data_IF_593219261473
#
_entry.id   IF_593219261473
#
_cell.length_a   1.000
_cell.length_b   1.000
_cell.length_c   1.000
_cell.angle_alpha   90.00
_cell.angle_beta   90.00
_cell.angle_gamma   90.00
#
_symmetry.space_group_name_H-M   'P 1'
#
loop_
_entity.id
_entity.type
_entity.pdbx_description
1 polymer ?
#
# COMPACT_ATOMS: atom_id res chain seq x y z
N UNK A 1 -48.24 -38.66 -46.75
CA UNK A 1 -47.78 -38.60 -45.00
C UNK A 1 -46.08 -38.34 -45.33
N UNK A 2 -45.62 -38.54 -46.12
CA UNK A 2 -44.14 -38.35 -46.57
C UNK A 2 -43.91 -37.24 -46.25
N UNK A 3 -44.47 -36.18 -47.18
CA UNK A 3 -44.53 -34.48 -46.67
C UNK A 3 -44.76 -33.93 -45.37
N UNK A 4 -45.57 -34.57 -44.57
CA UNK A 4 -45.72 -34.14 -43.32
C UNK A 4 -44.50 -34.17 -41.76
N UNK A 5 -44.06 -35.74 -42.45
CA UNK A 5 -42.88 -36.13 -41.93
C UNK A 5 -41.82 -35.37 -42.10
N UNK A 6 -41.38 -34.77 -43.54
CA UNK A 6 -40.38 -33.75 -44.27
C UNK A 6 -40.64 -32.23 -42.90
N UNK A 7 -41.38 -31.46 -43.09
CA UNK A 7 -41.95 -30.40 -41.96
C UNK A 7 -41.52 -30.63 -40.73
N UNK A 8 -41.97 -31.61 -40.09
CA UNK A 8 -41.95 -32.11 -38.48
C UNK A 8 -40.26 -32.24 -38.17
N UNK A 9 -39.63 -32.55 -39.24
CA UNK A 9 -38.10 -33.04 -38.88
C UNK A 9 -37.34 -31.96 -39.23
N UNK A 10 -38.18 -30.90 -40.11
CA UNK A 10 -37.08 -29.69 -40.47
C UNK A 10 -37.36 -28.45 -39.35
N UNK A 11 -38.56 -28.54 -38.35
CA UNK A 11 -39.27 -27.73 -37.16
C UNK A 11 -38.10 -28.30 -36.57
N UNK A 12 -37.75 -29.52 -36.23
CA UNK A 12 -37.29 -30.10 -35.03
C UNK A 12 -35.63 -29.86 -35.10
N UNK A 13 -35.22 -29.45 -36.40
CA UNK A 13 -33.59 -29.29 -36.45
C UNK A 13 -33.50 -27.84 -36.49
N UNK A 14 -34.96 -26.75 -36.60
CA UNK A 14 -34.22 -25.16 -36.34
C UNK A 14 -34.64 -25.31 -34.76
N UNK A 15 -35.38 -26.01 -34.47
CA UNK A 15 -35.15 -25.91 -33.01
C UNK A 15 -34.08 -26.12 -32.22
N UNK A 16 -33.89 -27.48 -32.70
CA UNK A 16 -32.03 -27.64 -31.93
C UNK A 16 -31.32 -26.91 -32.64
N UNK A 17 -31.31 -26.31 -33.95
CA UNK A 17 -30.51 -25.39 -33.65
C UNK A 17 -30.56 -23.82 -33.03
N UNK A 18 -31.62 -23.39 -32.73
CA UNK A 18 -31.76 -22.56 -31.72
C UNK A 18 -31.91 -22.91 -30.54
N UNK A 19 -32.27 -23.52 -29.95
CA UNK A 19 -31.85 -23.96 -28.95
C UNK A 19 -29.86 -24.13 -28.25
N UNK A 20 -29.28 -24.65 -29.14
CA UNK A 20 -27.85 -24.53 -29.44
C UNK A 20 -27.02 -23.14 -29.73
N UNK A 21 -28.11 -22.35 -30.32
CA UNK A 21 -27.75 -21.04 -30.16
C UNK A 21 -27.49 -20.38 -29.48
N UNK A 22 -28.78 -20.33 -28.42
CA UNK A 22 -29.09 -19.68 -27.51
C UNK A 22 -28.22 -20.44 -26.30
N UNK A 23 -28.22 -22.05 -25.88
CA UNK A 23 -27.18 -21.81 -25.04
C UNK A 23 -25.77 -21.59 -25.54
N UNK A 24 -24.96 -21.51 -26.82
CA UNK A 24 -24.20 -21.02 -26.98
C UNK A 24 -23.81 -19.56 -26.54
N UNK A 25 -24.64 -18.84 -26.62
CA UNK A 25 -25.29 -17.47 -26.77
C UNK A 25 -25.25 -16.84 -25.51
N UNK A 26 -25.65 -18.02 -24.47
CA UNK A 26 -25.90 -17.82 -23.09
C UNK A 26 -24.27 -17.96 -22.58
N UNK A 27 -23.72 -18.49 -23.22
CA UNK A 27 -22.25 -18.97 -22.13
C UNK A 27 -21.25 -18.07 -22.95
N UNK A 28 -21.79 -17.45 -23.65
CA UNK A 28 -20.64 -16.05 -23.63
C UNK A 28 -20.95 -15.01 -22.86
N UNK A 29 -21.76 -15.22 -22.06
CA UNK A 29 -22.04 -13.65 -21.24
C UNK A 29 -21.69 -14.70 -19.80
N UNK A 30 -20.93 -15.00 -19.75
CA UNK A 30 -20.33 -15.28 -18.28
C UNK A 30 -19.54 -13.88 -18.41
N UNK A 31 -20.16 -13.13 -17.28
CA UNK A 31 -18.79 -12.45 -16.84
C UNK A 31 -17.76 -12.43 -16.66
N UNK A 32 -16.57 -12.22 -17.49
CA UNK A 32 -15.13 -13.09 -17.40
C UNK A 32 -14.64 -11.90 -16.23
N UNK A 33 -14.74 -12.61 -14.75
CA UNK A 33 -14.18 -12.30 -13.23
C UNK A 33 -12.56 -11.98 -13.38
N UNK A 34 -12.33 -10.69 -13.59
CA UNK A 34 -11.10 -10.65 -13.87
C UNK A 34 -10.11 -11.46 -12.74
N UNK A 35 -9.62 -12.57 -13.50
CA UNK A 35 -8.03 -12.41 -12.50
C UNK A 35 -7.14 -11.43 -12.12
N UNK A 36 -7.00 -11.04 -10.65
CA UNK A 36 -6.00 -10.44 -10.35
C UNK A 36 -5.23 -11.07 -9.09
N UNK A 37 -4.16 -10.91 -9.74
CA UNK A 37 -2.88 -11.05 -8.85
C UNK A 37 -2.25 -9.87 -8.57
N UNK A 38 -1.23 -9.93 -7.78
CA UNK A 38 -0.25 -9.19 -6.51
C UNK A 38 0.84 -9.28 -7.17
N UNK A 39 1.88 -8.47 -7.21
CA UNK A 39 4.01 -8.94 -7.14
C UNK A 39 4.34 -8.35 -5.91
N UNK A 40 4.69 -8.66 -5.07
CA UNK A 40 5.69 -8.13 -3.78
C UNK A 40 6.78 -7.06 -4.26
N UNK A 41 6.86 -6.31 -3.22
CA UNK A 41 8.79 -5.34 -3.90
C UNK A 41 9.84 -6.28 -3.05
N UNK A 42 9.84 -7.08 -2.67
CA UNK A 42 11.14 -8.07 -1.90
C UNK A 42 10.66 -8.14 -0.26
N UNK A 43 9.57 -7.59 0.49
CA UNK A 43 8.81 -8.48 1.69
C UNK A 43 7.83 -9.38 1.39
N UNK A 44 7.17 -10.11 2.52
CA UNK A 44 6.30 -11.03 2.12
C UNK A 44 5.05 -10.25 2.36
N UNK A 45 3.96 -10.86 1.92
CA UNK A 45 2.53 -10.26 2.25
C UNK A 45 2.35 -10.33 4.02
N UNK A 46 3.21 -10.59 4.88
CA UNK A 46 2.92 -10.90 5.95
C UNK A 46 4.63 -9.51 6.92
N UNK A 47 4.18 -8.85 6.06
CA UNK A 47 5.32 -7.51 6.64
C UNK A 47 5.00 -6.56 7.62
N UNK A 48 3.48 -6.90 7.96
CA UNK A 48 2.72 -5.98 8.95
C UNK A 48 3.03 -4.33 8.28
N UNK A 49 2.90 -3.92 7.12
CA UNK A 49 3.30 -2.89 6.62
C UNK A 49 2.44 -2.78 5.22
N UNK A 50 3.04 -2.36 3.92
CA UNK A 50 2.34 -2.14 2.42
C UNK A 50 2.53 -3.46 1.77
N UNK A 51 2.89 -4.29 2.16
CA UNK A 51 2.64 -5.44 1.15
C UNK A 51 1.29 -6.38 2.06
N UNK A 52 1.37 -6.41 3.47
CA UNK A 52 0.20 -6.68 4.09
C UNK A 52 -0.90 -6.28 3.30
N UNK A 53 -0.91 -4.61 3.41
CA UNK A 53 -2.21 -3.79 3.17
C UNK A 53 -2.66 -3.94 1.99
N UNK A 54 -1.50 -4.09 0.87
CA UNK A 54 -1.99 -4.47 -0.25
C UNK A 54 -2.74 -6.09 -0.38
N UNK A 55 -2.36 -6.96 -0.13
CA UNK A 55 -2.94 -8.29 0.05
C UNK A 55 -4.28 -8.42 0.62
N UNK A 56 -4.56 -7.41 2.16
CA UNK A 56 -5.88 -7.57 2.72
C UNK A 56 -6.74 -6.70 1.70
N UNK A 57 -6.50 -5.48 1.16
CA UNK A 57 -7.59 -5.31 0.36
C UNK A 57 -7.35 -6.35 -0.85
N UNK A 58 -6.94 -7.13 -1.84
CA UNK A 58 -7.41 -7.78 -1.99
C UNK A 58 -8.29 -9.54 -2.45
N UNK A 59 -7.95 -9.68 -1.09
CA UNK A 59 -8.77 -10.25 0.05
C UNK A 59 -10.32 -9.97 0.42
N UNK A 60 -9.96 -8.65 0.78
CA UNK A 60 -11.54 -8.23 0.84
C UNK A 60 -12.17 -7.96 -0.23
N UNK A 61 -11.40 -7.53 -1.71
CA UNK A 61 -12.23 -7.77 -2.44
C UNK A 61 -12.80 -9.16 -3.53
N UNK A 62 -11.43 -10.30 -2.87
CA UNK A 62 -12.66 -11.87 -3.31
C UNK A 62 -13.84 -12.04 -2.64
N UNK A 63 -13.56 -11.97 -1.07
CA UNK A 63 -14.83 -11.84 -0.04
C UNK A 63 -16.44 -11.12 -0.57
N UNK A 64 -15.81 -9.99 -0.66
CA UNK A 64 -17.00 -9.10 -1.76
C UNK A 64 -17.54 -10.03 -2.42
N UNK A 65 -17.05 -10.39 -3.77
CA UNK A 65 -17.16 -10.68 -4.85
C UNK A 65 -17.58 -11.98 -4.83
N UNK A 66 -17.23 -12.74 -3.57
CA UNK A 66 -16.96 -14.62 -3.54
C UNK A 66 -16.13 -14.97 -4.73
N UNK A 67 -15.06 -14.21 -4.58
CA UNK A 67 -13.47 -14.96 -5.48
C UNK A 67 -13.21 -15.71 -4.57
N UNK A 68 -12.49 -17.15 -5.10
CA UNK A 68 -11.91 -17.81 -4.26
C UNK A 68 -10.61 -17.56 -4.49
N UNK A 69 -9.30 -17.45 -3.40
CA UNK A 69 -7.93 -17.50 -3.88
C UNK A 69 -7.60 -18.59 -4.81
N UNK A 70 -6.70 -18.34 -5.72
CA UNK A 70 -6.35 -19.30 -6.58
C UNK A 70 -6.04 -18.87 -8.13
N UNK A 71 -6.01 -20.52 -8.82
CA UNK A 71 -6.01 -20.11 -10.34
C UNK A 71 -6.91 -19.17 -10.90
N UNK A 72 -8.34 -19.36 -10.64
CA UNK A 72 -9.31 -18.64 -11.50
C UNK A 72 -10.24 -17.51 -10.28
N UNK A 73 -9.16 -17.02 -9.47
CA UNK A 73 -9.23 -15.75 -8.80
C UNK A 73 -8.52 -15.09 -8.87
N UNK A 74 -8.34 -14.76 -7.40
CA UNK A 74 -7.03 -13.59 -7.09
C UNK A 74 -5.64 -14.33 -6.47
N UNK A 75 -4.75 -13.84 -6.31
CA UNK A 75 -3.40 -15.05 -5.88
C UNK A 75 -2.09 -13.76 -5.72
N UNK A 76 -1.62 -13.69 -5.10
CA UNK A 76 -0.08 -13.19 -5.12
C UNK A 76 1.36 -14.02 -5.49
N UNK A 77 2.51 -13.24 -6.10
CA UNK A 77 3.84 -13.60 -6.01
C UNK A 77 4.27 -12.85 -5.43
N UNK A 78 5.40 -13.68 -4.68
CA UNK A 78 6.08 -12.96 -3.98
C UNK A 78 7.85 -13.16 -4.60
N UNK A 79 8.46 -11.81 -4.58
CA UNK A 79 9.37 -11.50 -4.92
C UNK A 79 10.73 -11.14 -3.94
N UNK A 80 11.91 -12.27 -4.82
CA UNK A 80 12.76 -12.24 -3.52
C UNK A 80 13.71 -10.45 -3.72
N UNK A 81 13.90 -10.34 -4.90
CA UNK A 81 14.79 -9.67 -5.41
C UNK A 81 13.89 -8.97 -6.96
N UNK A 82 14.84 -7.90 -7.02
CA UNK A 82 14.52 -7.04 -8.62
C UNK A 82 14.28 -8.11 -9.49
N UNK A 83 15.42 -8.64 -9.66
CA UNK A 83 15.24 -9.48 -10.36
C UNK A 83 13.98 -10.70 -10.88
N UNK A 84 13.25 -10.72 -9.91
CA UNK A 84 11.99 -11.26 -9.23
C UNK A 84 11.10 -10.71 -10.24
N UNK A 85 10.93 -9.93 -10.39
CA UNK A 85 9.65 -8.68 -10.77
C UNK A 85 9.04 -8.92 -12.34
N UNK A 86 10.07 -9.01 -12.84
CA UNK A 86 9.33 -9.45 -13.97
C UNK A 86 9.02 -10.65 -14.80
N UNK A 87 9.70 -11.67 -13.81
CA UNK A 87 9.32 -12.97 -14.53
C UNK A 87 8.12 -13.45 -13.41
N UNK A 88 8.19 -13.11 -12.40
CA UNK A 88 6.84 -12.49 -11.80
C UNK A 88 5.62 -12.71 -12.51
N UNK A 89 5.47 -11.29 -13.10
CA UNK A 89 4.44 -10.79 -13.69
C UNK A 89 4.13 -11.63 -14.93
N UNK A 90 5.33 -11.62 -15.90
CA UNK A 90 5.32 -12.84 -16.89
C UNK A 90 4.23 -13.88 -16.90
N UNK A 91 4.92 -14.59 -15.57
CA UNK A 91 4.27 -16.22 -15.54
C UNK A 91 2.81 -15.78 -14.98
N UNK A 92 2.18 -14.59 -14.28
CA UNK A 92 1.00 -14.34 -13.88
C UNK A 92 0.42 -13.92 -14.99
N UNK A 93 0.71 -13.22 -16.26
CA UNK A 93 -0.05 -12.99 -17.10
C UNK A 93 -0.15 -14.51 -18.05
N UNK A 94 1.05 -15.29 -18.15
CA UNK A 94 0.75 -16.56 -19.17
C UNK A 94 -0.53 -17.86 -18.37
N UNK A 95 -0.44 -17.50 -16.73
CA UNK A 95 -1.39 -18.62 -16.62
C UNK A 95 -3.13 -17.75 -16.26
N UNK A 96 -3.16 -16.38 -17.33
CA UNK A 96 -3.99 -16.08 -17.50
C UNK A 96 -4.78 -14.56 -16.66
N UNK A 97 -4.21 -14.34 -15.29
CA UNK A 97 -4.24 -13.27 -14.60
C UNK A 97 -3.93 -12.30 -15.26
N UNK A 98 -5.78 -11.17 -15.65
CA UNK A 98 -5.86 -10.37 -16.77
C UNK A 98 -5.74 -8.87 -15.74
N UNK A 99 -5.13 -9.13 -14.79
CA UNK A 99 -4.76 -7.20 -13.82
C UNK A 99 -4.05 -7.81 -12.65
N UNK A 100 -2.92 -7.29 -13.30
CA UNK A 100 -1.69 -7.33 -12.35
C UNK A 100 -1.18 -5.58 -11.13
N UNK A 101 -1.50 -6.31 -10.00
CA UNK A 101 -0.89 -5.07 -8.96
C UNK A 101 0.85 -4.68 -8.91
N UNK A 102 0.92 -4.47 -8.76
CA UNK A 102 2.59 -3.83 -8.79
C UNK A 102 2.61 -2.83 -7.32
N UNK A 103 3.51 -3.63 -6.26
CA UNK A 103 2.96 -3.13 -5.13
C UNK A 103 4.52 -2.60 -4.47
N UNK A 104 4.74 -0.92 -5.07
CA UNK A 104 5.42 -0.33 -4.66
C UNK A 104 6.35 -0.03 -6.09
N UNK A 105 7.45 1.34 -6.06
CA UNK A 105 7.84 2.25 -6.99
C UNK A 105 8.75 1.11 -7.63
N UNK A 106 9.78 0.32 -6.70
CA UNK A 106 10.65 -0.87 -7.37
C UNK A 106 10.33 -1.84 -8.38
N UNK A 107 9.18 -1.92 -8.71
CA UNK A 107 8.10 -2.40 -9.65
C UNK A 107 7.90 -1.87 -10.96
N UNK A 108 8.69 -0.53 -11.18
CA UNK A 108 8.51 0.62 -12.07
C UNK A 108 8.61 -0.12 -13.66
N UNK A 109 10.31 -0.07 -13.64
CA UNK A 109 11.07 -0.74 -15.08
C UNK A 109 10.26 -2.52 -15.34
N UNK A 110 9.54 -2.99 -14.33
CA UNK A 110 8.92 -4.39 -14.72
C UNK A 110 7.68 -4.09 -15.31
N UNK A 111 6.82 -3.52 -14.55
CA UNK A 111 5.74 -2.81 -15.26
C UNK A 111 5.93 -2.34 -16.56
N UNK A 112 6.59 -0.99 -16.65
CA UNK A 112 6.80 -0.73 -18.40
C UNK A 112 7.42 -2.22 -19.47
N UNK A 113 7.88 -2.62 -18.83
CA UNK A 113 8.59 -4.06 -19.82
C UNK A 113 7.10 -4.95 -19.88
N UNK A 114 6.32 -5.57 -18.72
CA UNK A 114 5.65 -6.02 -18.77
C UNK A 114 3.97 -5.49 -19.45
N UNK A 115 3.68 -3.99 -19.31
CA UNK A 115 2.61 -3.17 -19.68
C UNK A 115 3.09 -3.15 -21.65
N UNK A 116 4.20 -3.38 -21.98
CA UNK A 116 4.36 -3.38 -23.47
C UNK A 116 3.95 -4.64 -23.59
N UNK A 117 4.67 -5.59 -23.37
CA UNK A 117 4.76 -7.26 -23.87
C UNK A 117 3.46 -7.55 -23.77
N UNK A 118 2.68 -7.34 -22.87
CA UNK A 118 0.42 -7.38 -22.81
C UNK A 118 0.51 -6.41 -22.94
N UNK A 119 -0.11 -5.90 -24.13
CA UNK A 119 -1.22 -5.16 -24.19
C UNK A 119 -2.30 -4.84 -23.51
N UNK A 120 -3.22 -6.29 -23.65
CA UNK A 120 -4.50 -6.33 -23.52
C UNK A 120 -4.80 -7.06 -21.83
N UNK A 121 -3.74 -6.67 -20.78
CA UNK A 121 -3.23 -6.75 -19.76
C UNK A 121 -3.56 -5.54 -18.75
N UNK A 122 -4.52 -5.83 -18.01
CA UNK A 122 -4.69 -4.16 -17.13
C UNK A 122 -3.55 -4.20 -16.34
N UNK A 123 -2.48 -3.42 -15.93
CA UNK A 123 -1.60 -3.12 -14.71
C UNK A 123 -1.72 -2.19 -13.80
N UNK A 124 -1.67 -1.95 -12.26
CA UNK A 124 -1.92 -0.97 -11.80
C UNK A 124 -0.43 -0.84 -11.12
N UNK A 125 0.07 0.20 -11.08
CA UNK A 125 1.33 0.73 -10.39
C UNK A 125 1.04 1.73 -9.15
N UNK A 126 1.57 1.35 -8.23
CA UNK A 126 1.51 2.24 -6.74
C UNK A 126 2.81 2.57 -6.46
N UNK A 127 2.86 4.11 -6.20
CA UNK A 127 3.75 4.69 -5.94
C UNK A 127 4.44 5.70 -6.67
N UNK A 128 4.67 5.14 -8.03
CA UNK A 128 4.65 5.70 -9.52
C UNK A 128 4.34 5.72 -10.63
N UNK A 129 4.12 6.53 -11.02
CA UNK A 129 3.49 6.97 -12.10
C UNK A 129 4.29 6.49 -13.86
N UNK A 130 3.41 5.89 -14.44
CA UNK A 130 4.14 4.38 -15.69
C UNK A 130 2.37 5.28 -16.47
N UNK A 131 3.37 6.00 -17.80
CA UNK A 131 2.34 6.78 -18.82
C UNK A 131 2.50 5.56 -19.77
N UNK A 132 1.33 4.71 -19.87
CA UNK A 132 1.24 3.21 -20.69
C UNK A 132 -0.38 3.09 -20.78
N UNK A 133 -0.99 2.85 -21.72
CA UNK A 133 -2.61 3.21 -21.98
C UNK A 133 -2.91 2.35 -21.45
N UNK A 134 -2.86 0.81 -20.51
CA UNK A 134 -2.78 -0.10 -19.68
C UNK A 134 -1.93 -0.62 -19.09
N UNK A 135 -1.78 0.97 -17.90
CA UNK A 135 -1.34 1.15 -16.66
C UNK A 135 -2.14 2.17 -15.75
N UNK A 136 -2.66 1.78 -14.80
CA UNK A 136 -3.22 2.36 -13.64
C UNK A 136 -2.42 3.08 -12.77
N UNK A 137 -1.89 4.37 -12.70
CA UNK A 137 -1.21 4.69 -11.68
C UNK A 137 -1.45 5.33 -10.48
N UNK A 138 -1.39 4.70 -9.55
CA UNK A 138 -1.95 4.93 -7.75
C UNK A 138 -0.97 5.35 -7.13
N UNK A 139 -0.77 6.77 -6.74
CA UNK A 139 -0.34 8.10 -5.63
C UNK A 139 -1.15 7.92 -4.28
N UNK A 140 -0.05 8.32 -3.29
CA UNK A 140 -0.34 8.82 -2.08
C UNK A 140 0.09 9.95 -1.90
N UNK A 141 -0.93 10.90 -1.15
CA UNK A 141 -0.37 12.00 -0.50
C UNK A 141 0.41 11.98 1.23
N UNK A 142 0.97 10.86 1.03
CA UNK A 142 2.03 9.99 2.09
C UNK A 142 2.62 11.63 2.95
N UNK A 143 3.29 12.43 2.28
CA UNK A 143 3.70 13.92 2.96
C UNK A 143 3.06 14.80 3.96
N UNK A 144 1.56 14.38 3.50
CA UNK A 144 0.27 15.03 4.50
C UNK A 144 0.27 14.42 5.56
N UNK A 145 0.39 12.73 5.62
CA UNK A 145 0.17 11.98 7.10
C UNK A 145 1.43 12.01 7.75
N UNK A 146 2.85 12.07 7.10
CA UNK A 146 3.91 12.08 7.54
C UNK A 146 4.26 13.80 8.15
N UNK A 147 3.19 14.44 7.70
CA UNK A 147 3.43 16.03 8.16
C UNK A 147 2.61 15.92 9.90
N UNK A 148 1.45 14.92 9.64
CA UNK A 148 0.87 14.82 11.20
C UNK A 148 1.80 14.00 12.17
N UNK A 149 2.60 12.85 11.47
CA UNK A 149 3.63 12.10 12.20
C UNK A 149 4.73 13.42 12.77
N UNK A 150 5.05 13.99 12.03
CA UNK A 150 6.18 15.54 12.47
C UNK A 150 5.41 16.38 13.97
N UNK A 151 4.23 16.64 13.62
CA UNK A 151 3.86 17.33 14.53
C UNK A 151 3.43 16.01 16.00
N UNK A 152 3.16 14.96 15.40
CA UNK A 152 3.30 13.90 17.28
C UNK A 152 5.10 13.75 17.61
N UNK A 153 5.56 13.63 16.93
CA UNK A 153 6.96 13.72 17.70
C UNK A 153 7.51 14.85 17.96
N UNK A 154 7.43 16.04 17.47
CA UNK A 154 8.00 16.86 17.80
C UNK A 154 7.02 17.75 19.48
N UNK A 155 5.65 16.72 19.54
CA UNK A 155 4.83 17.37 20.86
C UNK A 155 5.67 17.02 21.72
N UNK A 156 5.55 15.23 21.63
CA UNK A 156 6.48 14.28 22.47
C UNK A 156 7.56 14.45 22.80
N UNK A 157 8.46 14.74 21.83
CA UNK A 157 9.79 14.80 22.39
C UNK A 157 10.01 15.37 23.28
N UNK A 158 11.06 15.21 24.43
CA UNK A 158 11.54 16.06 25.79
C UNK A 158 13.05 16.51 24.92
N UNK A 159 13.66 15.30 24.42
CA UNK A 159 15.20 15.53 23.79
C UNK A 159 15.41 16.68 22.60
N UNK A 160 14.64 17.09 22.52
CA UNK A 160 14.47 17.85 21.17
C UNK A 160 15.56 17.46 20.08
N UNK A 161 15.32 15.86 20.09
CA UNK A 161 16.15 14.82 18.95
C UNK A 161 15.20 14.09 18.65
N UNK A 162 14.27 13.90 17.21
CA UNK A 162 13.63 12.83 16.62
C UNK A 162 14.47 12.06 15.74
N UNK A 163 14.31 11.08 15.54
CA UNK A 163 14.49 10.13 14.23
C UNK A 163 13.65 10.04 13.08
N UNK A 164 14.23 9.94 11.57
CA UNK A 164 13.41 9.53 10.66
C UNK A 164 14.19 7.87 10.16
N UNK A 165 13.77 6.84 10.00
CA UNK A 165 14.14 5.65 9.72
C UNK A 165 13.51 5.08 8.11
N UNK A 166 14.51 5.31 6.82
CA UNK A 166 13.60 4.89 6.00
C UNK A 166 14.27 3.75 5.28
N UNK A 167 13.00 3.42 4.38
CA UNK A 167 13.79 1.80 3.54
C UNK A 167 14.43 2.05 3.27
N UNK A 168 14.70 2.86 1.82
CA UNK A 168 15.41 3.16 1.14
C UNK A 168 15.95 4.80 1.08
N UNK A 169 17.23 4.86 0.22
CA UNK A 169 17.29 6.69 -0.12
C UNK A 169 16.15 6.40 -1.76
N UNK A 170 15.13 7.19 -2.07
CA UNK A 170 14.35 7.13 -2.98
C UNK A 170 13.54 8.43 -2.85
N UNK A 171 13.33 8.46 -4.22
CA UNK A 171 11.89 9.86 -4.00
C UNK A 171 10.51 9.51 -3.34
N UNK A 172 10.34 8.28 -3.07
CA UNK A 172 9.07 8.31 -2.31
C UNK A 172 9.42 7.90 -0.80
N UNK A 173 10.42 7.86 -0.52
CA UNK A 173 10.79 8.31 1.03
C UNK A 173 11.79 9.72 0.73
N UNK A 174 11.88 10.14 0.11
CA UNK A 174 11.93 12.02 0.00
C UNK A 174 10.63 12.77 0.57
N UNK A 175 9.11 12.22 0.12
CA UNK A 175 8.32 12.78 0.25
C UNK A 175 8.01 12.34 1.91
N UNK A 176 7.85 11.28 1.89
CA UNK A 176 7.66 11.16 4.06
C UNK A 176 8.59 12.05 4.59
N UNK A 177 10.02 12.09 4.32
CA UNK A 177 11.02 12.89 4.98
C UNK A 177 10.20 14.23 4.92
N UNK A 178 10.17 14.97 3.67
CA UNK A 178 10.09 16.35 3.91
C UNK A 178 8.62 17.00 4.44
N UNK A 179 7.10 16.07 4.16
CA UNK A 179 6.21 15.99 5.64
C UNK A 179 6.60 16.18 6.93
N UNK A 180 7.22 15.21 6.97
CA UNK A 180 7.59 15.10 8.63
C UNK A 180 8.68 16.10 8.88
N UNK A 181 9.27 16.33 8.33
CA UNK A 181 10.33 17.26 8.76
C UNK A 181 9.75 19.11 8.83
N UNK A 182 8.87 18.82 7.86
CA UNK A 182 7.97 20.54 8.30
C UNK A 182 7.16 20.43 8.88
N UNK A 183 6.37 19.46 9.64
CA UNK A 183 6.01 18.79 10.98
C UNK A 183 6.52 19.33 11.94
N UNK A 184 7.71 18.40 12.39
CA UNK A 184 8.46 18.72 13.44
C UNK A 184 8.54 20.34 13.27
N UNK A 185 9.41 20.81 12.43
CA UNK A 185 9.63 22.45 12.56
C UNK A 185 8.67 23.69 12.76
N UNK A 186 7.38 22.92 12.16
CA UNK A 186 6.01 23.81 12.45
C UNK A 186 5.89 23.56 13.76
N UNK A 187 6.31 22.74 14.91
CA UNK A 187 6.10 22.75 16.01
C UNK A 187 7.23 23.88 16.86
N UNK A 188 8.30 23.21 16.40
CA UNK A 188 9.91 23.55 17.23
C UNK A 188 10.96 23.32 16.15
N UNK A 189 11.04 24.56 15.17
CA UNK A 189 12.47 24.85 14.44
C UNK A 189 13.48 24.29 14.90
N UNK A 190 14.00 24.25 16.42
CA UNK A 190 14.90 24.15 17.35
C UNK A 190 15.25 22.46 17.30
N UNK A 191 14.33 21.53 17.28
CA UNK A 191 14.50 20.37 16.65
C UNK A 191 15.29 19.48 16.28
N UNK A 192 15.97 19.03 16.37
CA UNK A 192 16.92 17.89 15.28
C UNK A 192 16.62 16.65 15.15
N UNK A 193 16.67 16.34 13.70
CA UNK A 193 15.97 15.40 12.78
C UNK A 193 17.53 14.57 12.50
N UNK A 194 17.28 13.31 13.27
CA UNK A 194 18.01 12.00 12.52
C UNK A 194 17.66 11.39 11.96
N UNK A 195 18.25 11.92 10.33
CA UNK A 195 17.71 10.69 9.02
C UNK A 195 18.61 9.47 8.88
N UNK A 196 18.05 8.51 8.60
CA UNK A 196 18.61 7.03 8.21
C UNK A 196 18.05 6.21 7.45
N UNK A 197 18.92 5.76 6.45
CA UNK A 197 18.17 4.61 5.60
C UNK A 197 18.60 3.27 5.52
N UNK A 198 17.24 2.34 5.39
CA UNK A 198 17.98 1.00 6.22
C UNK A 198 18.71 -0.14 4.78
N UNK A 199 18.56 0.67 3.61
CA UNK A 199 18.63 0.15 2.20
C UNK A 199 17.92 -0.96 1.94
N UNK A 200 16.71 -0.94 2.21
CA UNK A 200 15.89 -2.34 2.18
C UNK A 200 14.46 -2.10 3.16
N UNK A 201 13.45 -2.74 2.37
CA UNK A 201 12.41 -2.79 3.33
C UNK A 201 11.80 -4.22 4.04
N UNK A 202 13.24 -4.79 4.26
CA UNK A 202 13.16 -6.81 4.62
C UNK A 202 13.73 -7.36 5.47
N UNK A 203 14.53 -6.40 6.16
CA UNK A 203 15.74 -6.31 7.55
C UNK A 203 15.46 -5.54 8.42
N UNK A 204 14.72 -6.55 9.41
CA UNK A 204 14.36 -6.08 10.27
C UNK A 204 15.39 -5.72 11.37
N UNK A 205 16.44 -6.58 11.47
CA UNK A 205 17.69 -6.92 12.67
C UNK A 205 18.77 -5.30 12.21
N UNK A 206 18.41 -4.90 10.60
CA UNK A 206 19.40 -3.67 10.36
C UNK A 206 18.27 -2.35 10.50
N UNK A 207 17.57 -2.80 10.86
CA UNK A 207 16.09 -1.32 11.61
C UNK A 207 16.00 -1.37 12.62
N UNK A 208 16.17 -2.65 13.79
CA UNK A 208 16.60 -2.58 15.08
C UNK A 208 18.15 -1.88 15.41
N UNK A 209 19.23 -1.93 14.92
CA UNK A 209 20.12 -1.59 14.88
C UNK A 209 20.25 -0.07 14.91
N UNK A 210 19.72 0.66 13.87
CA UNK A 210 19.56 1.85 13.65
C UNK A 210 19.17 2.56 14.43
N UNK A 211 18.25 1.79 15.06
CA UNK A 211 17.05 2.85 16.11
C UNK A 211 17.60 2.77 17.48
N UNK A 212 18.40 1.61 17.99
CA UNK A 212 18.95 1.19 18.84
C UNK A 212 20.11 2.19 18.72
N UNK A 213 20.90 2.96 17.98
CA UNK A 213 22.03 3.62 17.99
C UNK A 213 21.06 5.14 17.79
N UNK A 214 20.87 5.55 17.06
CA UNK A 214 19.33 6.64 17.34
C UNK A 214 19.22 7.06 18.90
N UNK A 215 18.78 6.01 19.06
CA UNK A 215 18.33 6.00 21.31
C UNK A 215 19.50 6.45 21.82
N UNK A 216 20.47 5.57 21.73
CA UNK A 216 21.89 5.98 22.41
C UNK A 216 22.25 7.33 22.13
N UNK A 217 21.92 7.99 21.34
CA UNK A 217 22.75 9.43 20.61
C UNK A 217 21.56 10.07 21.15
N UNK A 218 20.38 9.97 22.06
CA UNK A 218 19.17 10.46 23.03
C UNK A 218 18.18 11.06 21.71
N UNK A 219 18.12 10.56 21.03
CA UNK A 219 16.77 10.57 20.45
C UNK A 219 15.61 9.60 21.55
N UNK A 220 14.38 10.25 20.75
CA UNK A 220 13.62 9.68 21.82
C UNK A 220 11.96 9.35 21.53
N UNK A 221 11.82 9.55 19.83
CA UNK A 221 10.56 9.71 19.34
C UNK A 221 11.38 9.37 17.89
N UNK A 222 10.79 8.09 17.08
CA UNK A 222 11.41 7.38 15.96
C UNK A 222 10.50 7.72 15.17
N UNK A 223 10.60 8.10 13.90
CA UNK A 223 9.19 7.49 12.39
C UNK A 223 9.67 6.62 12.03
N UNK A 224 9.18 5.59 11.74
CA UNK A 224 9.90 4.43 10.67
C UNK A 224 8.85 4.04 9.55
N UNK A 225 9.95 4.84 8.67
CA UNK A 225 9.04 4.45 7.39
C UNK A 225 9.47 2.94 5.71
N UNK A 226 9.43 2.31 6.58
CA UNK A 226 10.94 1.30 6.30
C UNK A 226 10.14 -0.39 5.68
N UNK A 227 8.52 -0.29 5.99
CA UNK A 227 8.22 -1.85 5.69
C UNK A 227 8.63 -3.00 7.33
N UNK A 228 8.74 -4.00 6.71
CA UNK A 228 9.07 -5.11 7.61
C UNK A 228 10.55 -4.79 8.23
N UNK A 229 11.34 -3.98 7.66
CA UNK A 229 12.51 -3.43 7.90
C UNK A 229 12.37 -2.39 9.92
N UNK A 230 11.08 -1.49 9.19
CA UNK A 230 10.84 -0.73 10.17
C UNK A 230 10.36 -1.01 11.46
N UNK A 231 9.97 -3.09 12.19
CA UNK A 231 9.04 -3.36 13.40
C UNK A 231 10.85 -3.73 13.78
N UNK A 232 12.08 -3.49 13.49
CA UNK A 232 13.11 -3.35 14.45
C UNK A 232 13.38 -2.19 15.33
N UNK A 233 12.44 -1.48 14.93
CA UNK A 233 12.55 -0.27 15.90
C UNK A 233 11.44 -0.19 16.73
N UNK A 234 10.50 -0.74 16.63
CA UNK A 234 9.87 -1.11 17.52
C UNK A 234 10.45 -2.29 19.11
N UNK A 235 10.93 -3.27 18.12
CA UNK A 235 12.16 -3.92 18.91
C UNK A 235 13.06 -3.50 19.90
N UNK A 236 13.89 -2.08 19.17
CA UNK A 236 14.77 -1.37 19.77
C UNK A 236 14.03 -0.36 20.79
N UNK A 237 12.66 -0.30 20.28
CA UNK A 237 12.24 0.93 21.86
C UNK A 237 11.94 -0.06 22.66
N UNK A 238 11.09 -1.08 22.73
CA UNK A 238 11.09 -2.50 23.74
C UNK A 238 12.21 -2.19 24.43
N UNK A 239 13.38 -3.08 24.14
CA UNK A 239 14.48 -3.41 24.76
C UNK A 239 14.94 -1.85 25.38
N UNK A 240 14.93 -0.76 25.07
CA UNK A 240 15.32 0.71 25.91
C UNK A 240 14.37 0.70 26.71
N UNK A 241 13.12 0.43 26.60
CA UNK A 241 11.88 0.81 27.99
C UNK A 241 12.48 0.08 28.64
N UNK A 242 12.33 -1.36 28.38
CA UNK A 242 12.66 -2.53 29.08
C UNK A 242 13.50 -2.64 29.90
N UNK A 243 15.30 -2.37 29.61
CA UNK A 243 16.38 -2.65 30.07
C UNK A 243 17.22 -1.14 30.37
N UNK A 244 16.80 -0.53 30.20
CA UNK A 244 17.25 1.31 30.67
C UNK A 244 16.38 1.86 31.40
N UNK A 245 15.00 1.97 31.42
CA UNK A 245 13.53 2.39 31.76
C UNK A 245 13.44 3.82 30.94
N UNK A 246 14.09 3.84 30.17
CA UNK A 246 14.13 5.40 29.17
C UNK A 246 12.65 5.64 28.27
N UNK A 247 11.76 6.41 28.26
CA UNK A 247 10.58 6.48 27.68
C UNK A 247 11.22 7.20 26.20
N UNK A 248 11.07 6.19 25.13
CA UNK A 248 11.33 5.94 24.00
C UNK A 248 9.83 5.65 22.81
N UNK A 249 9.67 6.52 21.95
CA UNK A 249 8.82 6.22 21.14
C UNK A 249 8.90 5.81 19.38
N UNK A 250 7.96 5.00 19.01
CA UNK A 250 7.79 4.84 17.87
C UNK A 250 6.63 5.75 16.92
N UNK A 251 6.34 5.60 15.49
CA UNK A 251 5.64 6.31 14.95
C UNK A 251 5.13 5.18 13.60
N UNK A 252 4.68 4.24 13.75
CA UNK A 252 4.23 3.36 12.45
C UNK A 252 3.79 4.14 11.27
N UNK A 253 4.06 2.87 10.42
CA UNK A 253 3.56 3.50 8.86
C UNK A 253 2.33 2.37 7.91
N UNK A 254 1.77 3.08 6.64
CA UNK A 254 1.32 2.05 6.51
C UNK A 254 -0.43 1.72 7.20
N UNK A 255 -0.24 0.99 8.00
CA UNK A 255 -1.36 0.84 8.80
C UNK A 255 -1.03 0.70 10.45
N UNK A 256 -2.02 0.36 11.41
CA UNK A 256 -1.92 0.19 12.77
C UNK A 256 -1.41 -0.63 12.99
N UNK A 257 -0.15 0.02 13.62
CA UNK A 257 1.47 -0.66 13.89
C UNK A 257 0.98 -0.64 15.42
N UNK A 258 0.42 -0.74 16.15
CA UNK A 258 0.01 -0.11 17.94
C UNK A 258 0.90 -1.53 18.03
N UNK A 259 -0.23 -2.75 17.58
CA UNK A 259 0.20 -4.50 18.57
C UNK A 259 1.86 -4.51 18.21
N UNK A 260 2.75 -4.27 17.34
CA UNK A 260 4.16 -4.11 17.16
C UNK A 260 4.86 -3.50 18.88
N UNK A 261 4.40 -2.74 19.18
CA UNK A 261 4.80 -1.62 19.97
C UNK A 261 4.23 -2.43 21.58
N UNK A 262 3.11 -3.12 21.54
CA UNK A 262 2.82 -3.96 22.82
C UNK A 262 4.13 -4.81 23.68
N UNK A 263 4.26 -4.50 24.98
CA UNK A 263 5.43 -5.32 25.85
C UNK A 263 4.58 -5.31 27.00
N UNK A 264 5.08 -6.17 28.39
CA UNK A 264 4.68 -6.21 29.57
C UNK A 264 4.26 -4.92 30.37
N UNK A 265 5.26 -3.96 29.83
CA UNK A 265 5.28 -2.66 30.38
C UNK A 265 4.24 -1.77 29.71
N UNK A 266 3.72 -1.74 28.98
CA UNK A 266 2.91 -1.04 28.10
C UNK A 266 3.02 -1.08 26.58
N UNK A 267 3.18 0.22 26.11
CA UNK A 267 3.29 0.13 24.35
C UNK A 267 4.27 1.16 23.89
N UNK A 268 5.26 1.19 23.39
CA UNK A 268 5.93 2.08 22.76
C UNK A 268 5.64 2.67 21.44
N UNK A 269 4.29 2.05 20.77
CA UNK A 269 3.74 3.02 19.64
C UNK A 269 3.27 4.37 20.18
N UNK A 270 3.79 5.13 19.64
CA UNK A 270 3.37 6.64 19.71
C UNK A 270 1.41 6.77 19.15
N UNK A 271 1.72 6.38 17.77
CA UNK A 271 0.91 6.85 16.88
C UNK A 271 1.60 6.20 15.53
N UNK A 272 0.75 5.55 14.00
CA UNK A 272 0.50 5.43 13.14
C UNK A 272 0.21 5.89 12.19
N UNK A 273 0.51 6.25 10.96
CA UNK A 273 0.42 6.74 9.77
C UNK A 273 -0.29 5.62 9.00
N UNK A 274 -1.27 6.07 8.67
CA UNK A 274 -2.14 5.50 7.53
C UNK A 274 -1.97 5.39 6.08
N UNK A 275 -1.42 4.63 5.62
CA UNK A 275 -1.78 4.81 3.70
C UNK A 275 -2.69 3.36 3.65
N UNK A 276 -3.78 3.55 2.76
CA UNK A 276 -5.36 2.80 2.44
C UNK A 276 -4.76 2.26 0.89
N UNK A 277 -3.73 1.40 1.22
CA UNK A 277 -3.30 0.52 -0.08
C UNK A 277 -4.74 -0.10 -0.18
N UNK A 278 -5.34 -0.77 0.69
CA UNK A 278 -6.08 -1.56 0.86
C UNK A 278 -7.12 -1.49 -0.13
N UNK A 279 -7.54 -0.02 -0.13
CA UNK A 279 -8.90 0.52 -0.80
C UNK A 279 -8.22 0.88 -1.72
N UNK A 280 -7.65 1.45 -2.72
CA UNK A 280 -7.14 1.95 -3.62
C UNK A 280 -7.18 0.54 -4.27
N UNK A 281 -6.76 -0.84 -3.85
CA UNK A 281 -6.29 -1.96 -4.76
C UNK A 281 -7.55 -2.76 -4.76
N UNK A 282 -8.85 -2.57 -4.05
CA UNK A 282 -10.23 -3.05 -3.94
C UNK A 282 -11.03 -2.12 -5.18
N UNK A 283 -10.64 -0.64 -5.07
CA UNK A 283 -11.21 -0.14 -6.15
C UNK A 283 -10.39 -0.41 -7.44
N UNK A 284 -9.43 -0.26 -7.53
CA UNK A 284 -8.75 -0.75 -9.14
C UNK A 284 -9.12 -2.48 -9.82
N UNK A 285 -9.15 -3.44 -8.77
CA UNK A 285 -10.39 -4.49 -8.95
C UNK A 285 -11.26 -4.20 -9.65
N UNK A 286 -12.05 -3.59 -8.53
CA UNK A 286 -13.55 -3.50 -9.21
C UNK A 286 -13.44 -2.54 -10.74
N UNK A 287 -12.59 -1.54 -10.78
CA UNK A 287 -12.33 -1.07 -12.03
C UNK A 287 -12.39 -1.94 -13.03
N UNK A 288 -11.45 -2.62 -12.87
CA UNK A 288 -11.30 -4.25 -14.00
C UNK A 288 -12.38 -4.59 -14.07
N UNK A 289 -13.04 -4.94 -12.97
CA UNK A 289 -14.46 -6.13 -13.03
C UNK A 289 -15.79 -5.45 -13.48
N UNK A 290 -15.60 -4.41 -13.65
CA UNK A 290 -16.72 -3.46 -14.30
C UNK A 290 -16.34 -2.90 -15.74
N UNK A 291 -15.37 -3.01 -16.31
CA UNK A 291 -14.47 -2.77 -17.56
C UNK A 291 -14.59 -1.51 -17.63
N UNK A 292 -14.13 -0.40 -16.27
CA UNK A 292 -13.90 0.98 -16.32
C UNK A 292 -12.65 1.37 -15.90
N UNK A 293 -11.56 -0.02 -15.99
CA UNK A 293 -9.85 0.50 -15.74
C UNK A 293 -9.43 1.66 -16.23
N UNK A 294 -8.90 2.99 -15.33
CA UNK A 294 -8.82 3.64 -15.62
C UNK A 294 -6.95 3.94 -16.33
N UNK A 295 -6.83 2.73 -16.75
CA UNK A 295 -5.73 2.78 -18.37
C UNK A 295 -4.99 4.03 -18.55
N UNK A 296 -3.97 4.57 -18.90
CA UNK A 296 -3.28 5.73 -18.63
C UNK A 296 -3.76 7.19 -17.60
N UNK A 297 -4.14 6.59 -16.46
CA UNK A 297 -4.65 7.57 -15.86
C UNK A 297 -3.52 7.49 -14.42
N UNK A 298 -3.66 8.43 -13.64
CA UNK A 298 -3.04 8.52 -12.23
C UNK A 298 -4.66 9.00 -11.23
N UNK A 299 -4.43 8.22 -10.23
CA UNK A 299 -5.23 7.87 -9.43
C UNK A 299 -4.37 8.77 -7.99
N UNK A 300 -5.24 10.07 -7.69
CA UNK A 300 -4.09 10.48 -5.68
C UNK A 300 -5.38 10.21 -4.95
N UNK A 301 -4.44 9.82 -3.51
CA UNK A 301 -5.38 9.23 -2.17
C UNK A 301 -4.96 10.56 -1.26
N UNK A 302 -5.74 11.08 -0.59
CA UNK A 302 -4.83 11.93 0.25
C UNK A 302 -6.07 12.02 1.84
N UNK A 303 -5.45 13.06 2.45
CA UNK A 303 -6.25 13.32 4.11
C UNK A 303 -8.06 13.74 3.58
N UNK A 304 -8.42 14.07 2.18
CA UNK A 304 -9.86 14.19 2.32
C UNK A 304 -10.78 12.95 1.82
N UNK A 305 -9.81 12.66 1.24
CA UNK A 305 -10.76 10.66 0.89
C UNK A 305 -10.48 10.11 1.90
N UNK A 306 -9.55 10.25 3.19
CA UNK A 306 -9.21 9.14 4.43
C UNK A 306 -7.82 8.13 2.86
N UNK A 307 -7.13 8.60 1.98
CA UNK A 307 -6.44 7.48 1.56
C UNK A 307 -5.31 7.46 2.34
N UNK A 308 -4.94 8.49 3.03
CA UNK A 308 -3.79 8.52 4.28
C UNK A 308 -4.53 9.11 4.84
N UNK A 309 -3.75 8.64 6.35
CA UNK A 309 -4.43 9.43 7.64
C UNK A 309 -3.17 9.14 8.71
N UNK A 310 -3.70 9.60 10.06
CA UNK A 310 -3.26 9.45 11.33
C UNK A 310 -4.20 8.21 12.26
N UNK A 311 -3.45 7.08 13.25
CA UNK A 311 -3.83 6.75 14.23
C UNK A 311 -3.42 6.77 15.29
N UNK A 312 -4.29 7.60 16.80
CA UNK A 312 -3.17 7.56 17.95
C UNK A 312 -3.30 6.25 18.87
N UNK A 313 -2.35 6.10 19.55
CA UNK A 313 -2.18 4.93 20.17
C UNK A 313 -1.92 5.67 21.35
N UNK A 314 -1.13 6.73 21.80
CA UNK A 314 -0.24 6.14 22.89
C UNK A 314 -0.26 8.59 23.08
N UNK A 315 -0.87 8.89 22.36
CA UNK A 315 -0.76 10.08 22.23
C UNK A 315 -1.60 10.98 23.43
N UNK A 316 -1.46 12.05 24.08
CA UNK A 316 -1.96 12.73 24.99
C UNK A 316 -3.24 13.60 24.13
N UNK A 317 -4.70 13.24 25.05
CA UNK A 317 -5.78 13.93 24.14
C UNK A 317 -5.13 15.67 23.28
N UNK A 318 -4.35 16.56 24.49
CA UNK A 318 -4.25 18.07 23.88
C UNK A 318 -3.49 17.34 22.57
N UNK A 319 -2.49 16.89 22.55
CA UNK A 319 -1.48 16.51 21.21
C UNK A 319 -2.39 16.11 20.40
N UNK A 320 -3.44 14.90 20.42
CA UNK A 320 -4.28 15.01 19.41
C UNK A 320 -5.29 15.51 19.40
N UNK A 321 -6.23 16.58 19.40
CA UNK A 321 -6.69 17.44 19.48
C UNK A 321 -6.04 18.10 18.29
N UNK A 322 -4.90 18.79 18.79
CA UNK A 322 -4.05 19.44 17.47
C UNK A 322 -3.79 19.30 16.54
N UNK A 323 -3.30 17.98 16.17
CA UNK A 323 -2.92 17.13 14.84
C UNK A 323 -4.12 16.97 14.38
N UNK A 324 -5.69 16.89 15.30
CA UNK A 324 -6.63 16.91 14.12
C UNK A 324 -6.89 18.59 13.25
N UNK A 325 -6.27 19.65 14.51
CA UNK A 325 -6.65 20.56 13.57
C UNK A 325 -5.87 21.08 12.76
N UNK A 326 -4.22 20.68 12.58
CA UNK A 326 -3.78 20.89 11.21
C UNK A 326 -4.41 19.53 10.25
N UNK A 327 -4.19 18.46 10.17
CA UNK A 327 -4.92 17.73 9.23
C UNK A 327 -6.37 18.60 8.66
N UNK A 328 -7.48 19.16 9.65
CA UNK A 328 -8.20 19.84 8.78
C UNK A 328 -7.77 21.15 7.77
N UNK A 329 -6.85 21.52 8.50
CA UNK A 329 -6.00 22.61 7.90
C UNK A 329 -5.30 22.34 6.45
N UNK A 330 -4.53 21.30 6.53
CA UNK A 330 -4.24 20.41 5.54
C UNK A 330 -5.63 20.20 3.95
N UNK A 331 -6.77 19.32 4.79
CA UNK A 331 -7.50 19.48 3.59
C UNK A 331 -8.22 20.88 3.71
N UNK A 332 -7.96 22.07 4.00
CA UNK A 332 -8.73 23.09 3.64
C UNK A 332 -7.27 23.68 2.85
N UNK A 333 -6.51 23.48 2.54
CA UNK A 333 -5.50 24.00 1.63
C UNK A 333 -5.23 25.18 2.24
N UNK A 334 -5.35 25.48 3.88
CA UNK A 334 -4.28 26.43 4.43
C UNK A 334 -3.04 25.87 4.65
N UNK A 335 -2.64 24.59 4.66
CA UNK A 335 -1.34 24.20 4.87
C UNK A 335 -0.64 23.58 3.69
N UNK A 336 0.11 23.91 3.03
CA UNK A 336 0.90 23.41 1.68
C UNK A 336 1.59 22.74 2.22
N UNK A 337 1.58 20.94 2.53
CA UNK A 337 3.02 20.39 3.07
C UNK A 337 3.42 19.93 1.27
N UNK A 338 4.91 19.91 2.23
CA UNK A 338 6.12 19.71 1.02
C UNK A 338 6.25 18.47 0.68
N UNK A 339 6.99 18.64 -0.19
CA UNK A 339 7.10 16.95 -1.02
C UNK A 339 6.02 16.81 -1.98
N UNK A 340 5.04 17.15 -1.85
CA UNK A 340 3.80 16.63 -3.20
C UNK A 340 4.95 16.67 -4.38
N UNK A 341 4.60 15.46 -4.91
CA UNK A 341 4.99 14.97 -6.52
C UNK A 341 3.47 15.28 -7.64
N UNK A 342 4.06 16.50 -7.92
CA UNK A 342 3.69 16.92 -8.83
C UNK A 342 2.98 16.43 -10.40
#
# INVERSE_FOLDING_TARGET
>A
MKKIVTVIVGLVLLGVAFWFGVVYSNNRNHKQIPMVAMVTDGGGVDDDSFNAATWKGLVEWGKEHHIAKGPDGYTYAQSLSDADFFPNMDKLVKKGYNTIIATGYRLTDAIEKASKKYPDTNFVMIDTVVKRPNVASVQFRDNEAAFLAGVAAAKTSKSKKVGFIGGTDSPVMAVFYKGFAQGVHTVDPNIRINKKYVGTFSQPRIGQSLAAAMYDNGVDVIYTVAGGSGEGAFTAAKAVRKNLGRTVWVIGVDQDQSELGEYDGGNVTLASTIKRVDVAVKDMANKAMTKKFPGGKTTYYDLSDRGVDIVNTSLPKSTWKLIQSYKQQIIAGQIKVAGRQS
#
